data_IF_360626749197
#
_entry.id   IF_360626749197
#
_cell.length_a   1.000
_cell.length_b   1.000
_cell.length_c   1.000
_cell.angle_alpha   90.00
_cell.angle_beta   90.00
_cell.angle_gamma   90.00
#
_symmetry.space_group_name_H-M   'P 1'
#
loop_
_entity.id
_entity.type
_entity.pdbx_description
1 polymer ?
#
# COMPACT_ATOMS: atom_id res chain seq x y z
N UNK A 1 -3.55 -4.31 -0.08
CA UNK A 1 -3.41 -5.33 0.97
C UNK A 1 -2.87 -4.15 1.73
N UNK A 2 -3.67 -4.41 2.90
CA UNK A 2 -3.36 -3.52 4.27
C UNK A 2 -2.74 -4.56 5.14
N UNK A 3 -3.08 -6.27 5.26
CA UNK A 3 -2.11 -6.79 6.26
C UNK A 3 -2.40 -8.25 5.81
N UNK A 4 -1.89 -9.21 6.03
CA UNK A 4 -1.95 -10.98 5.93
C UNK A 4 -1.42 -10.95 7.32
N UNK A 5 -2.25 -12.54 6.84
CA UNK A 5 -1.99 -13.27 8.66
C UNK A 5 -1.08 -14.33 8.19
N UNK A 6 -0.19 -14.67 9.44
CA UNK A 6 0.82 -15.81 9.45
C UNK A 6 0.20 -16.62 11.19
N UNK A 7 0.92 -17.70 11.32
CA UNK A 7 0.56 -18.48 12.04
C UNK A 7 1.88 -18.60 12.98
N UNK A 8 2.27 -18.34 14.08
CA UNK A 8 3.42 -19.13 14.83
C UNK A 8 4.02 -20.55 14.65
N UNK A 9 5.16 -21.08 14.00
CA UNK A 9 5.06 -22.29 13.99
C UNK A 9 6.64 -23.05 15.38
N UNK A 10 6.38 -22.31 16.19
CA UNK A 10 7.50 -22.04 17.46
C UNK A 10 7.09 -20.90 18.36
N UNK A 11 7.39 -21.70 19.52
CA UNK A 11 7.08 -20.08 20.44
C UNK A 11 8.11 -18.72 20.12
N UNK A 12 8.41 -17.93 20.12
CA UNK A 12 8.88 -16.46 19.82
C UNK A 12 8.55 -15.55 20.78
N UNK A 13 9.54 -14.61 20.41
CA UNK A 13 9.32 -13.40 21.23
C UNK A 13 9.67 -11.86 19.84
N UNK A 14 8.96 -10.94 19.80
CA UNK A 14 9.12 -10.04 18.67
C UNK A 14 8.85 -8.36 19.66
N UNK A 15 10.13 -7.80 19.87
CA UNK A 15 10.32 -6.77 21.19
C UNK A 15 9.78 -6.67 22.25
N UNK A 16 9.98 -7.77 22.65
CA UNK A 16 9.72 -8.67 24.23
C UNK A 16 8.41 -8.66 24.00
N UNK A 17 7.50 -9.40 22.99
CA UNK A 17 6.38 -9.77 23.63
C UNK A 17 6.37 -10.82 23.04
N UNK A 18 5.88 -12.47 24.16
CA UNK A 18 5.90 -13.40 23.76
C UNK A 18 4.66 -13.81 22.55
N UNK A 19 4.95 -14.93 21.80
CA UNK A 19 4.27 -15.68 21.45
C UNK A 19 4.05 -16.61 21.07
N UNK A 20 3.00 -17.25 21.66
CA UNK A 20 3.14 -18.81 21.26
C UNK A 20 3.12 -19.43 20.33
N UNK A 21 3.09 -21.03 19.88
CA UNK A 21 2.98 -21.57 18.65
C UNK A 21 1.93 -21.56 18.69
N UNK A 22 1.30 -21.41 17.11
CA UNK A 22 0.11 -21.58 16.54
C UNK A 22 -0.69 -20.17 16.95
N UNK A 23 0.16 -19.74 17.38
CA UNK A 23 -0.79 -18.16 17.33
C UNK A 23 -1.15 -17.23 16.08
N UNK A 24 -2.25 -16.92 15.76
CA UNK A 24 -2.69 -15.91 14.44
C UNK A 24 -1.63 -15.24 14.60
N UNK A 25 -0.81 -14.24 13.94
CA UNK A 25 -0.30 -13.03 13.48
C UNK A 25 -0.76 -12.10 12.41
N UNK A 26 -0.87 -11.12 12.56
CA UNK A 26 -1.32 -9.97 11.45
C UNK A 26 -0.46 -8.92 10.87
N UNK A 27 0.33 -9.29 10.44
CA UNK A 27 1.52 -8.56 9.67
C UNK A 27 0.89 -7.27 8.91
N UNK A 28 0.71 -6.21 9.31
CA UNK A 28 0.47 -5.06 8.80
C UNK A 28 1.09 -4.54 7.67
N UNK A 29 1.31 -4.88 6.69
CA UNK A 29 1.66 -3.68 5.72
C UNK A 29 1.64 -2.40 5.75
N UNK A 30 0.26 -1.79 5.74
CA UNK A 30 -0.05 -0.49 5.90
C UNK A 30 0.28 0.32 7.12
N UNK A 31 0.58 -0.32 8.07
CA UNK A 31 1.37 -0.11 9.65
C UNK A 31 2.81 0.50 9.04
N UNK A 32 3.52 -0.55 8.37
CA UNK A 32 5.29 -0.88 8.47
C UNK A 32 5.32 0.46 7.60
N UNK A 33 4.81 0.52 6.48
CA UNK A 33 5.08 2.01 5.41
C UNK A 33 4.48 2.39 6.24
N UNK A 34 4.03 2.95 7.04
CA UNK A 34 4.02 4.29 7.51
C UNK A 34 4.46 4.20 9.68
N UNK A 35 5.58 3.82 9.53
CA UNK A 35 6.45 3.53 10.61
C UNK A 35 7.33 4.74 10.50
N UNK A 36 7.26 5.96 11.43
CA UNK A 36 8.20 6.97 11.76
C UNK A 36 9.51 6.76 11.72
N UNK A 37 9.77 5.65 12.64
CA UNK A 37 11.31 4.95 12.80
C UNK A 37 11.85 4.84 11.45
N UNK A 38 11.18 4.29 10.34
CA UNK A 38 11.87 4.04 9.05
C UNK A 38 11.54 4.83 8.22
N UNK A 39 10.55 5.63 8.03
CA UNK A 39 10.34 6.58 7.31
C UNK A 39 10.21 7.89 7.43
N UNK A 40 10.93 8.97 6.63
CA UNK A 40 10.91 10.36 7.53
C UNK A 40 9.65 10.82 6.97
N UNK A 41 8.64 11.62 7.46
CA UNK A 41 6.94 11.88 7.18
C UNK A 41 6.31 11.17 6.22
N UNK A 42 5.80 9.99 7.32
CA UNK A 42 5.28 9.15 6.24
C UNK A 42 4.08 9.25 6.03
N UNK A 43 3.37 9.98 6.19
CA UNK A 43 1.85 10.51 5.60
C UNK A 43 2.53 11.62 4.52
N UNK A 44 3.00 12.31 4.40
CA UNK A 44 3.21 12.67 2.95
C UNK A 44 4.03 12.21 1.75
N UNK A 45 3.34 12.43 0.66
CA UNK A 45 3.50 12.14 -0.80
C UNK A 45 4.62 13.24 -1.45
N UNK A 46 5.96 12.54 -1.17
CA UNK A 46 7.31 12.97 -1.53
C UNK A 46 7.77 12.06 -2.41
N UNK A 47 8.21 12.31 -3.75
CA UNK A 47 8.78 12.00 -4.80
C UNK A 47 10.45 11.35 -5.19
N UNK A 48 10.87 12.80 -3.80
CA UNK A 48 11.64 12.62 -3.88
C UNK A 48 12.70 12.10 -2.71
N UNK A 49 12.22 10.91 -2.36
CA UNK A 49 12.47 9.97 -1.06
C UNK A 49 13.96 9.16 -1.35
N UNK A 50 14.80 9.15 -0.83
CA UNK A 50 15.91 8.68 -0.61
C UNK A 50 16.05 7.28 -1.07
N UNK A 51 15.32 6.27 -0.46
CA UNK A 51 15.06 5.28 -0.42
C UNK A 51 13.41 4.78 -0.80
N UNK A 52 12.98 4.88 -2.12
CA UNK A 52 11.57 5.27 -2.52
C UNK A 52 11.08 3.15 -2.32
N UNK A 53 12.12 2.35 -2.52
CA UNK A 53 12.18 0.98 -2.64
C UNK A 53 12.15 0.33 -1.18
N UNK A 54 12.22 0.83 -0.55
CA UNK A 54 12.55 0.66 1.00
C UNK A 54 11.16 -0.17 1.89
N UNK A 55 9.85 0.42 1.14
CA UNK A 55 8.46 -0.45 1.57
C UNK A 55 8.59 -1.58 1.27
N UNK A 56 7.51 -2.18 2.34
CA UNK A 56 6.99 -3.50 2.24
C UNK A 56 5.35 -3.51 1.66
N UNK A 57 4.89 -3.11 0.72
CA UNK A 57 3.89 -3.29 0.10
C UNK A 57 4.08 -4.37 -0.79
N UNK A 58 4.53 -4.80 -0.98
CA UNK A 58 4.66 -6.57 -1.85
C UNK A 58 5.21 -7.47 -1.10
N UNK A 59 5.16 -7.03 0.05
CA UNK A 59 6.07 -8.08 1.04
C UNK A 59 7.27 -8.00 1.21
N UNK A 60 7.93 -9.35 1.63
CA UNK A 60 9.40 -9.69 1.80
C UNK A 60 9.78 -11.23 2.31
N UNK A 61 10.81 -11.56 1.79
CA UNK A 61 11.22 -12.83 1.85
C UNK A 61 10.83 -13.76 0.80
N UNK A 62 10.64 -14.67 1.32
CA UNK A 62 10.38 -15.77 0.31
C UNK A 62 8.56 -15.95 0.29
N UNK A 63 8.28 -15.25 0.35
CA UNK A 63 6.54 -14.36 0.16
C UNK A 63 6.58 -13.23 -0.44
N UNK A 64 7.76 -12.92 -0.82
CA UNK A 64 7.68 -11.47 -1.52
C UNK A 64 6.52 -12.00 -2.90
N UNK A 65 5.80 -10.92 -2.90
CA UNK A 65 4.60 -10.87 -4.31
C UNK A 65 5.56 -11.14 -5.54
N UNK A 66 4.91 -12.96 -6.03
CA UNK A 66 5.09 -12.83 -7.40
C UNK A 66 4.85 -11.55 -8.60
N UNK A 67 3.75 -11.57 -8.17
CA UNK A 67 3.25 -10.38 -9.28
C UNK A 67 3.85 -8.85 -9.41
N UNK A 68 4.56 -8.84 -8.37
CA UNK A 68 5.03 -7.45 -8.19
C UNK A 68 5.69 -6.66 -9.32
N UNK A 69 6.61 -7.36 -10.03
CA UNK A 69 6.83 -6.96 -11.49
C UNK A 69 5.96 -6.75 -12.31
N UNK A 70 4.68 -7.30 -12.67
CA UNK A 70 4.19 -6.81 -13.51
C UNK A 70 3.24 -5.68 -12.77
N UNK A 71 2.79 -5.89 -11.20
CA UNK A 71 1.82 -4.52 -10.89
C UNK A 71 2.67 -3.73 -11.21
N UNK A 72 3.52 -3.42 -10.88
CA UNK A 72 4.82 -2.06 -11.43
C UNK A 72 4.24 -1.67 -12.78
N UNK A 73 4.99 -2.55 -13.26
CA UNK A 73 4.39 -2.25 -14.83
C UNK A 73 3.09 -1.86 -15.46
N UNK A 74 2.07 -2.45 -14.79
CA UNK A 74 0.47 -2.06 -14.67
C UNK A 74 0.90 -0.48 -14.40
N UNK A 75 1.27 -0.35 -13.38
CA UNK A 75 0.87 0.89 -12.96
C UNK A 75 1.62 2.17 -13.74
N UNK A 76 3.30 1.80 -13.77
CA UNK A 76 4.01 2.82 -14.91
C UNK A 76 3.00 3.06 -16.16
N UNK A 77 2.32 1.76 -17.34
CA UNK A 77 1.76 2.27 -18.12
C UNK A 77 0.45 3.26 -18.33
N UNK A 78 -0.31 2.39 -16.83
CA UNK A 78 -1.69 3.34 -16.49
C UNK A 78 -1.22 4.50 -16.58
N UNK A 79 -0.45 5.25 -15.38
CA UNK A 79 0.31 6.45 -15.41
C UNK A 79 0.16 7.27 -16.32
N UNK A 80 1.39 6.45 -16.66
CA UNK A 80 1.80 7.11 -18.24
C UNK A 80 0.63 7.31 -19.49
N UNK A 81 0.01 6.58 -19.84
CA UNK A 81 -0.97 6.96 -20.53
C UNK A 81 -1.99 8.38 -19.95
N UNK A 82 -2.38 7.92 -18.87
CA UNK A 82 -3.29 8.98 -18.39
C UNK A 82 -2.33 10.29 -18.20
N UNK A 83 -1.17 10.47 -17.95
CA UNK A 83 -0.31 11.78 -17.44
C UNK A 83 -0.28 12.30 -19.01
N UNK A 84 0.62 11.63 -19.92
CA UNK A 84 0.51 11.88 -21.50
C UNK A 84 -0.61 12.08 -21.97
N UNK A 85 -1.86 11.72 -22.24
CA UNK A 85 -3.52 12.38 -22.69
C UNK A 85 -3.89 13.27 -21.32
N UNK A 86 -3.72 13.96 -20.58
CA UNK A 86 -4.68 14.62 -19.94
C UNK A 86 -3.58 15.95 -19.70
N UNK A 87 -4.19 16.82 -20.05
CA UNK A 87 -4.39 18.43 -19.90
C UNK A 87 -4.51 18.87 -18.51
N UNK A 88 -5.77 18.27 -17.76
CA UNK A 88 -5.80 18.08 -15.82
C UNK A 88 -6.74 17.18 -15.19
N UNK A 89 -6.22 16.74 -14.15
CA UNK A 89 -7.40 15.34 -13.43
C UNK A 89 -7.54 16.19 -12.46
N UNK A 90 -8.80 16.28 -11.98
CA UNK A 90 -9.59 17.18 -10.75
C UNK A 90 -10.55 16.03 -9.95
N UNK A 91 -10.64 16.33 -9.14
CA UNK A 91 -12.08 15.61 -8.15
C UNK A 91 -13.13 16.00 -9.01
N UNK A 92 -14.62 15.45 -9.29
CA UNK A 92 -15.62 16.07 -10.11
C UNK A 92 -16.34 16.75 -8.67
N UNK A 93 -15.74 16.34 -7.42
CA UNK A 93 -16.45 17.28 -6.52
C UNK A 93 -15.49 17.87 -5.80
N UNK A 94 -15.83 19.47 -5.21
CA UNK A 94 -14.51 20.35 -4.33
C UNK A 94 -14.33 19.31 -3.13
N UNK A 95 -15.11 19.01 -2.19
CA UNK A 95 -14.47 17.75 -1.31
C UNK A 95 -15.25 16.61 -1.50
N UNK A 96 -14.78 15.31 -1.97
CA UNK A 96 -15.27 13.97 -2.47
C UNK A 96 -15.29 13.42 -0.88
N UNK A 97 -16.44 12.95 -0.25
CA UNK A 97 -16.23 11.75 0.29
C UNK A 97 -16.02 10.11 -0.13
N UNK A 98 -15.03 9.71 0.48
CA UNK A 98 -14.69 8.32 -0.16
C UNK A 98 -15.42 7.33 0.71
N UNK A 99 -15.67 6.54 0.05
CA UNK A 99 -16.60 5.43 0.59
C UNK A 99 -15.61 3.69 -0.09
N UNK A 100 -15.46 2.98 0.89
CA UNK A 100 -14.66 2.10 0.71
C UNK A 100 -15.28 0.74 1.16
N UNK A 101 -15.05 -0.28 0.00
CA UNK A 101 -15.43 -1.80 0.78
C UNK A 101 -15.28 -2.66 1.81
N UNK A 102 -15.91 -2.61 2.47
CA UNK A 102 -15.71 -3.58 3.45
C UNK A 102 -15.27 -4.53 3.26
N UNK A 103 -13.77 -4.55 3.87
CA UNK A 103 -12.79 -5.54 3.96
C UNK A 103 -11.99 -5.96 4.68
N UNK A 104 -11.45 -7.20 5.53
CA UNK A 104 -10.24 -7.03 6.72
C UNK A 104 -9.23 -6.49 6.39
N UNK A 105 -9.14 -7.71 5.38
CA UNK A 105 -7.41 -7.36 4.83
C UNK A 105 -6.82 -6.21 3.19
N UNK A 106 -8.04 -5.60 2.85
CA UNK A 106 -7.81 -4.63 1.57
C UNK A 106 -8.55 -3.52 1.84
N UNK A 107 -8.07 -2.15 1.42
CA UNK A 107 -8.63 -1.24 1.53
C UNK A 107 -8.58 -1.13 0.07
N UNK A 108 -9.75 -0.74 -0.47
CA UNK A 108 -10.23 -0.11 -1.47
C UNK A 108 -11.35 0.61 -1.83
N UNK A 109 -11.12 2.01 -2.84
CA UNK A 109 -12.29 2.62 -2.69
C UNK A 109 -13.45 1.63 -3.43
N UNK A 110 -14.65 2.18 -3.26
CA UNK A 110 -15.56 1.81 -4.13
C UNK A 110 -15.47 2.33 -5.65
N UNK A 111 -15.11 3.74 -5.07
CA UNK A 111 -15.53 4.39 -7.05
C UNK A 111 -14.53 6.07 -6.35
N UNK A 112 -14.31 6.26 -7.04
CA UNK A 112 -12.98 7.59 -7.21
C UNK A 112 -13.36 8.67 -8.57
N UNK A 113 -14.45 9.73 -8.54
CA UNK A 113 -15.11 10.34 -9.20
C UNK A 113 -13.97 11.52 -9.71
N UNK A 114 -13.33 11.28 -10.84
CA UNK A 114 -12.66 12.67 -10.93
C UNK A 114 -12.82 12.49 -12.49
N UNK A 115 -12.59 14.11 -12.79
CA UNK A 115 -12.54 14.84 -14.53
C UNK A 115 -11.47 14.80 -14.60
N UNK A 116 -11.20 14.92 -16.53
CA UNK A 116 -10.28 14.81 -17.06
C UNK A 116 -10.52 15.07 -18.07
N UNK A 117 -9.74 16.30 -18.29
CA UNK A 117 -9.42 17.17 -19.70
C UNK A 117 -8.44 16.38 -20.66
N UNK A 118 -8.76 16.24 -21.61
CA UNK A 118 -7.70 16.21 -22.79
C UNK A 118 -7.16 16.85 -23.37
N UNK A 119 -5.52 16.41 -23.91
CA UNK A 119 -5.15 17.22 -24.40
C UNK A 119 -6.21 17.69 -26.19
#
# INVERSE_FOLDING_TARGET
VQMLLRRATQDTEIAGVSIPEGALIGVRYGAANRDASQFECPHEINLDRSKPGAHVAFGSGVHHCLGAPLARRELWWGFKVLLEGAKSIRFTETNPTFNYRPHCLLRSLESLPITVELE
#
